data_IF_934932263042
#
_entry.id   IF_934932263042
#
_cell.length_a   1.000
_cell.length_b   1.000
_cell.length_c   1.000
_cell.angle_alpha   90.00
_cell.angle_beta   90.00
_cell.angle_gamma   90.00
#
_symmetry.space_group_name_H-M   'P 1'
#
loop_
_entity.id
_entity.type
_entity.pdbx_description
1 polymer ?
#
# COMPACT_ATOMS: atom_id res chain seq x y z
N UNK A 1 -0.58 4.74 -25.21
CA UNK A 1 0.54 5.29 -24.35
C UNK A 1 1.47 3.76 -24.33
N UNK A 2 2.49 3.96 -25.41
CA UNK A 2 3.41 2.54 -24.58
C UNK A 2 4.04 2.46 -23.50
N UNK A 3 4.37 1.51 -22.99
CA UNK A 3 5.26 1.41 -21.72
C UNK A 3 6.92 1.62 -22.61
N UNK A 4 7.40 2.03 -21.09
CA UNK A 4 8.41 2.37 -21.21
C UNK A 4 9.72 0.84 -21.40
N UNK A 5 10.47 1.04 -22.20
CA UNK A 5 11.01 -0.40 -22.44
C UNK A 5 11.73 -1.34 -21.31
N UNK A 6 11.64 -0.55 -19.93
CA UNK A 6 12.09 -1.36 -18.56
C UNK A 6 11.16 -2.35 -18.19
N UNK A 7 9.88 -1.06 -18.01
CA UNK A 7 8.80 -2.10 -17.50
C UNK A 7 8.21 -3.21 -18.56
N UNK A 8 8.47 -2.96 -20.06
CA UNK A 8 8.15 -3.94 -20.76
C UNK A 8 8.76 -5.74 -20.18
N UNK A 9 10.60 -5.33 -20.64
CA UNK A 9 10.61 -6.10 -20.28
C UNK A 9 10.75 -7.14 -19.00
N UNK A 10 10.27 -5.89 -17.36
CA UNK A 10 9.73 -6.64 -16.73
C UNK A 10 8.69 -7.52 -16.77
N UNK A 11 7.60 -6.95 -17.59
CA UNK A 11 6.55 -7.37 -17.98
C UNK A 11 6.46 -8.74 -18.65
N UNK A 12 7.09 -9.37 -19.26
CA UNK A 12 7.42 -10.03 -19.95
C UNK A 12 7.82 -11.44 -19.41
N UNK A 13 9.24 -10.86 -17.98
CA UNK A 13 9.64 -11.62 -17.34
C UNK A 13 8.21 -12.31 -16.46
N UNK A 14 7.71 -11.31 -15.90
CA UNK A 14 6.39 -11.58 -15.14
C UNK A 14 5.13 -12.37 -15.61
N UNK A 15 4.78 -12.56 -16.74
CA UNK A 15 3.96 -13.57 -18.07
C UNK A 15 5.09 -14.80 -17.83
N UNK A 16 5.95 -15.05 -18.32
CA UNK A 16 6.76 -16.36 -18.10
C UNK A 16 6.59 -16.42 -16.79
N UNK A 17 6.93 -15.97 -15.64
CA UNK A 17 7.29 -16.53 -14.67
C UNK A 17 5.39 -17.07 -14.10
N UNK A 18 4.63 -16.37 -14.04
CA UNK A 18 2.94 -16.73 -14.05
C UNK A 18 2.57 -16.81 -14.78
N UNK A 19 2.63 -17.28 -16.30
CA UNK A 19 1.79 -18.35 -17.02
C UNK A 19 0.61 -17.84 -17.59
N UNK A 20 -0.13 -18.72 -17.84
CA UNK A 20 -1.73 -18.38 -17.71
C UNK A 20 -2.42 -18.35 -17.22
N UNK A 21 -2.67 -16.71 -16.71
CA UNK A 21 -2.75 -16.07 -14.95
C UNK A 21 -2.19 -14.85 -15.24
N UNK A 22 -1.16 -14.79 -15.42
CA UNK A 22 -0.29 -13.36 -14.92
C UNK A 22 -1.38 -12.23 -15.09
N UNK A 23 -2.49 -12.06 -15.69
CA UNK A 23 -3.41 -10.74 -15.54
C UNK A 23 -4.04 -10.82 -14.61
N UNK A 24 -4.09 -11.94 -13.82
CA UNK A 24 -5.33 -11.67 -13.14
C UNK A 24 -4.21 -11.67 -11.47
N UNK A 25 -2.81 -12.08 -11.40
CA UNK A 25 -1.96 -11.89 -10.73
C UNK A 25 -1.96 -10.09 -10.42
N UNK A 26 -1.58 -9.96 -11.24
CA UNK A 26 -0.99 -8.09 -11.86
C UNK A 26 -2.21 -7.37 -11.41
N UNK A 27 -3.50 -7.97 -11.59
CA UNK A 27 -4.43 -6.76 -10.67
C UNK A 27 -4.92 -6.85 -9.20
N UNK A 28 -4.51 -8.28 -9.05
CA UNK A 28 -4.58 -8.31 -7.29
C UNK A 28 -3.39 -7.91 -6.74
N UNK A 29 -2.19 -8.25 -7.23
CA UNK A 29 -1.12 -6.51 -6.66
C UNK A 29 -1.43 -5.46 -6.39
N UNK A 30 -1.83 -4.90 -7.54
CA UNK A 30 -2.20 -3.48 -7.98
C UNK A 30 -3.35 -3.00 -7.14
N UNK A 31 -4.30 -3.81 -6.66
CA UNK A 31 -5.48 -3.69 -5.86
C UNK A 31 -4.67 -3.94 -4.31
N UNK A 32 -3.93 -4.86 -3.94
CA UNK A 32 -3.54 -4.42 -2.74
C UNK A 32 -2.68 -3.59 -2.77
N UNK A 33 -1.35 -3.06 -3.63
CA UNK A 33 -0.76 -1.58 -3.76
C UNK A 33 -1.69 -0.44 -3.27
N UNK A 34 -2.95 -0.65 -4.46
CA UNK A 34 -4.01 0.47 -3.76
C UNK A 34 -4.45 0.30 -2.49
N UNK A 35 -4.96 -0.22 -1.82
CA UNK A 35 -5.09 -0.98 -0.44
C UNK A 35 -4.06 -0.35 0.46
N UNK A 36 -2.67 -0.88 0.14
CA UNK A 36 -1.93 -0.29 1.00
C UNK A 36 -1.61 1.33 1.09
N UNK A 37 -1.56 1.96 0.01
CA UNK A 37 -1.30 3.28 -0.49
C UNK A 37 -3.05 4.24 0.51
N UNK A 38 -4.04 4.00 0.40
CA UNK A 38 -5.09 4.10 1.12
C UNK A 38 -4.80 3.94 2.46
N UNK A 39 -4.34 2.78 2.92
CA UNK A 39 -4.62 2.67 4.47
C UNK A 39 -3.08 3.74 5.31
N UNK A 40 -2.07 3.91 4.51
CA UNK A 40 -0.80 4.46 4.91
C UNK A 40 -1.73 6.44 4.86
N UNK A 41 -2.61 6.51 3.69
CA UNK A 41 -2.98 7.98 4.04
C UNK A 41 -3.84 8.19 5.11
N UNK A 42 -4.98 7.39 5.20
CA UNK A 42 -5.58 7.37 6.38
C UNK A 42 -5.17 7.03 7.27
N UNK A 43 -3.86 6.30 7.91
CA UNK A 43 -3.56 6.63 9.41
C UNK A 43 -2.28 7.78 9.23
N UNK A 44 -2.36 8.43 8.10
CA UNK A 44 -1.84 9.90 8.61
C UNK A 44 -2.66 10.96 8.47
N UNK A 45 -3.96 10.56 7.90
CA UNK A 45 -4.97 11.70 8.48
C UNK A 45 -5.85 11.79 9.63
N UNK A 46 -5.62 9.98 10.35
CA UNK A 46 -5.73 10.15 11.63
C UNK A 46 -4.58 10.49 12.60
N UNK A 47 -3.21 10.06 12.33
CA UNK A 47 -2.49 10.86 13.19
C UNK A 47 -2.66 12.71 12.89
N UNK A 48 -2.49 13.27 11.85
CA UNK A 48 -3.26 14.77 11.60
C UNK A 48 -4.05 14.96 12.88
N UNK A 49 -5.24 14.58 12.92
CA UNK A 49 -6.11 14.64 13.10
C UNK A 49 -6.36 14.62 15.09
N UNK A 50 -5.15 13.40 15.37
CA UNK A 50 -4.97 13.26 16.64
C UNK A 50 -4.10 13.95 17.58
N UNK A 51 -2.61 13.74 16.46
CA UNK A 51 -1.56 14.68 17.54
C UNK A 51 -2.21 16.26 17.37
N UNK A 52 -2.95 16.62 16.39
CA UNK A 52 -3.57 18.28 17.00
C UNK A 52 -4.28 18.47 18.33
N UNK A 53 -5.14 17.66 18.43
CA UNK A 53 -6.26 17.13 19.60
C UNK A 53 -5.65 17.04 20.97
N UNK A 54 -4.43 16.29 20.98
CA UNK A 54 -3.89 15.54 22.56
C UNK A 54 -2.41 15.55 22.28
N UNK A 55 -1.48 16.43 21.71
CA UNK A 55 -0.51 17.21 22.03
C UNK A 55 0.39 15.56 22.46
N UNK A 56 -0.01 14.19 21.57
CA UNK A 56 0.70 12.75 21.85
C UNK A 56 1.46 12.80 20.68
N UNK A 57 3.15 11.82 20.93
CA UNK A 57 4.12 11.38 19.90
C UNK A 57 3.13 10.65 19.34
N UNK A 58 3.31 10.03 18.15
CA UNK A 58 3.00 8.87 17.40
C UNK A 58 3.15 7.44 18.20
N UNK A 59 4.60 7.08 18.90
CA UNK A 59 4.80 6.19 19.33
C UNK A 59 3.27 5.88 20.42
N UNK A 60 3.29 6.91 20.99
CA UNK A 60 2.26 6.70 22.38
C UNK A 60 0.24 6.93 22.08
N UNK A 61 0.29 7.12 20.44
CA UNK A 61 -1.00 7.25 19.93
C UNK A 61 -0.95 5.83 19.77
N UNK A 62 0.04 4.84 19.51
CA UNK A 62 0.12 3.88 18.93
C UNK A 62 0.25 2.88 19.96
N UNK A 63 0.63 2.99 21.34
CA UNK A 63 0.71 2.22 22.50
C UNK A 63 -1.06 2.25 23.14
N UNK A 64 -1.42 3.96 23.18
CA UNK A 64 -2.74 3.39 23.66
C UNK A 64 -3.53 2.29 22.56
N UNK A 65 -3.73 2.33 21.62
CA UNK A 65 -4.67 1.64 20.27
C UNK A 65 -4.41 0.24 20.77
N UNK A 66 -3.10 -0.26 20.69
CA UNK A 66 -2.77 -1.63 20.94
C UNK A 66 -2.89 -1.97 22.74
N UNK A 67 -2.83 -0.96 23.85
CA UNK A 67 -3.56 -1.79 24.82
C UNK A 67 -4.95 -1.79 24.80
N UNK A 68 -5.66 -1.20 24.11
CA UNK A 68 -7.22 -1.01 24.00
C UNK A 68 -7.95 -2.12 22.81
N UNK A 69 -6.64 -3.20 22.46
CA UNK A 69 -7.03 -4.66 21.50
C UNK A 69 -7.16 -5.45 22.56
#
# INVERSE_FOLDING_TARGET
MALPAALEKELERFKKEYGPGWSQKAVRLLEEEIKRKKAKKKLAEFMKATSGRIKLSEKEIFQRLENRS
#
